data_IF_559881673139
#
_entry.id   IF_559881673139
#
_cell.length_a   1.000
_cell.length_b   1.000
_cell.length_c   1.000
_cell.angle_alpha   90.00
_cell.angle_beta   90.00
_cell.angle_gamma   90.00
#
_symmetry.space_group_name_H-M   'P 1'
#
loop_
_entity.id
_entity.type
_entity.pdbx_description
1 polymer ?
#
# COMPACT_ATOMS: atom_id res chain seq x y z
N UNK A 1 -4.07 9.62 14.03
CA UNK A 1 -2.87 9.53 12.50
C UNK A 1 -3.40 8.01 11.57
N UNK A 2 -4.72 7.70 11.41
CA UNK A 2 -4.60 6.42 10.67
C UNK A 2 -4.33 5.97 9.48
N UNK A 3 -2.83 5.33 9.11
CA UNK A 3 -2.43 5.48 7.79
C UNK A 3 -2.90 4.34 6.70
N UNK A 4 -4.02 3.96 7.62
CA UNK A 4 -4.99 2.25 6.53
C UNK A 4 -5.76 3.10 5.68
N UNK A 5 -5.15 2.35 4.63
CA UNK A 5 -5.79 2.62 3.29
C UNK A 5 -5.23 1.46 2.47
N UNK A 6 -6.07 1.37 1.10
CA UNK A 6 -5.45 0.06 0.24
C UNK A 6 -3.91 0.46 -0.49
N UNK A 7 -3.57 -0.42 -0.53
CA UNK A 7 -1.90 -0.28 -1.33
C UNK A 7 -2.19 -1.21 -1.99
N UNK A 8 -1.28 -1.55 -3.46
CA UNK A 8 -0.74 -2.08 -4.63
C UNK A 8 0.75 -2.58 -4.33
N UNK A 9 1.31 -3.53 -4.23
CA UNK A 9 2.46 -4.27 -4.16
C UNK A 9 2.86 -4.46 -5.61
N UNK A 10 4.12 -3.91 -6.11
CA UNK A 10 4.66 -4.25 -7.73
C UNK A 10 6.10 -5.23 -6.87
N UNK A 11 5.91 -6.30 -7.66
CA UNK A 11 7.22 -7.00 -7.40
C UNK A 11 7.89 -7.08 -8.77
N UNK A 12 9.72 -7.17 -8.80
CA UNK A 12 10.04 -7.15 -9.80
C UNK A 12 11.25 -8.45 -9.01
N UNK A 13 11.81 -9.02 -9.87
CA UNK A 13 12.32 -10.65 -9.83
C UNK A 13 12.20 -11.40 -8.61
N UNK A 14 11.21 -11.30 -8.61
CA UNK A 14 10.05 -11.93 -6.99
C UNK A 14 9.95 -10.79 -5.66
N UNK A 15 10.90 -10.09 -5.07
CA UNK A 15 10.78 -8.85 -4.35
C UNK A 15 10.07 -8.04 -5.00
N UNK A 16 10.09 -6.95 -3.61
CA UNK A 16 8.92 -5.86 -3.76
C UNK A 16 9.77 -5.00 -3.99
N UNK A 17 9.60 -3.93 -4.94
CA UNK A 17 10.48 -2.85 -5.64
C UNK A 17 9.65 -1.87 -5.05
N UNK A 18 8.10 -1.53 -5.03
CA UNK A 18 7.27 -0.26 -5.24
C UNK A 18 6.31 -1.31 -4.24
N UNK A 19 5.67 -0.01 -3.26
CA UNK A 19 4.33 -0.41 -3.01
C UNK A 19 3.29 1.05 -3.20
N UNK A 20 2.08 1.44 -4.24
CA UNK A 20 1.68 2.11 -4.10
C UNK A 20 0.49 2.28 -3.29
N UNK A 21 0.68 3.45 -2.23
CA UNK A 21 -0.57 3.44 -1.10
C UNK A 21 -1.29 4.58 -1.76
N UNK A 22 -2.79 4.52 -1.22
CA UNK A 22 -4.16 4.88 -1.89
C UNK A 22 -4.76 5.90 -0.73
N UNK A 23 -4.54 6.72 -0.82
CA UNK A 23 -5.22 7.44 0.61
C UNK A 23 -6.26 8.82 0.03
N UNK A 24 -7.62 8.42 0.62
CA UNK A 24 -8.40 8.94 0.10
C UNK A 24 -9.00 10.44 1.77
N UNK A 25 -8.87 11.60 1.55
CA UNK A 25 -9.20 12.46 2.60
C UNK A 25 -9.65 14.00 2.07
N UNK A 26 -11.14 14.09 2.71
CA UNK A 26 -11.68 15.21 2.43
C UNK A 26 -12.08 15.52 0.88
N UNK A 27 -12.31 14.42 -0.18
CA UNK A 27 -13.05 14.04 -1.48
C UNK A 27 -11.68 14.66 -2.04
N UNK A 28 -10.20 14.28 -1.53
CA UNK A 28 -9.35 14.06 -2.02
C UNK A 28 -8.66 12.84 -2.51
N UNK A 29 -7.64 12.45 -3.68
CA UNK A 29 -7.14 11.31 -4.04
C UNK A 29 -5.65 11.86 -3.80
N UNK A 30 -4.89 10.52 -3.07
CA UNK A 30 -3.66 11.14 -2.88
C UNK A 30 -2.89 9.83 -2.98
N UNK A 31 -1.63 9.67 -4.02
CA UNK A 31 -1.06 8.52 -4.27
C UNK A 31 0.21 8.86 -3.84
N UNK A 32 0.84 7.44 -3.19
CA UNK A 32 2.68 7.49 -2.75
C UNK A 32 2.98 6.54 -3.51
N UNK A 33 4.18 6.71 -3.70
CA UNK A 33 4.89 5.75 -4.35
C UNK A 33 6.10 5.19 -3.28
N UNK A 34 6.36 4.12 -2.55
CA UNK A 34 6.87 3.70 -0.90
C UNK A 34 8.06 2.77 -2.17
N UNK A 35 9.42 3.68 -2.14
CA UNK A 35 10.72 2.85 -2.56
C UNK A 35 11.62 2.70 -1.67
N UNK A 36 11.61 3.04 -0.61
CA UNK A 36 12.17 3.24 0.43
C UNK A 36 12.70 1.31 1.09
N UNK A 37 14.07 0.96 0.73
CA UNK A 37 14.12 -0.47 1.13
C UNK A 37 14.00 -0.63 2.44
N UNK A 38 13.91 -0.14 3.56
CA UNK A 38 13.98 -0.37 4.59
C UNK A 38 12.10 -0.09 5.14
N UNK A 39 11.87 0.17 4.42
CA UNK A 39 10.12 0.19 4.55
C UNK A 39 9.35 -0.91 4.11
N UNK A 40 10.34 -0.93 2.59
CA UNK A 40 9.66 -2.78 2.23
C UNK A 40 10.07 -3.82 2.39
N UNK A 41 11.64 -3.76 3.00
CA UNK A 41 11.68 -5.42 3.66
C UNK A 41 10.42 -5.72 4.48
N UNK A 42 9.84 -4.63 5.50
CA UNK A 42 8.74 -4.94 5.90
C UNK A 42 7.33 -5.35 6.29
N UNK A 43 7.37 -5.60 4.45
CA UNK A 43 6.38 -6.06 3.66
C UNK A 43 6.31 -7.31 3.41
N UNK A 44 6.05 -8.43 4.94
CA UNK A 44 5.85 -10.08 4.48
C UNK A 44 4.90 -10.82 3.42
N UNK A 45 3.61 -9.71 4.16
CA UNK A 45 2.60 -10.54 3.14
C UNK A 45 1.32 -9.51 3.01
N UNK A 46 0.77 -9.78 1.79
CA UNK A 46 -0.52 -8.92 1.70
C UNK A 46 -1.85 -9.04 2.23
N UNK A 47 -2.46 -8.23 2.89
CA UNK A 47 -3.85 -8.08 3.43
C UNK A 47 -5.19 -7.75 2.07
N UNK A 48 -5.61 -8.95 1.86
CA UNK A 48 -6.71 -9.04 0.66
C UNK A 48 -8.00 -7.83 1.72
N UNK A 49 -8.42 -6.49 0.93
CA UNK A 49 -8.52 -6.09 1.26
C UNK A 49 -10.10 -6.18 0.48
N UNK A 50 -11.31 -6.79 1.20
CA UNK A 50 -12.59 -6.88 0.87
C UNK A 50 -13.25 -5.85 1.22
N UNK A 51 -14.36 -5.37 0.69
CA UNK A 51 -15.59 -4.93 1.30
C UNK A 51 -16.73 -5.51 1.87
N UNK A 52 -15.96 -5.30 3.13
CA UNK A 52 -17.10 -6.33 4.08
C UNK A 52 -18.32 -5.02 3.77
N UNK A 53 -19.62 -6.20 3.01
CA UNK A 53 -20.80 -5.54 2.74
C UNK A 53 -21.74 -5.23 4.43
N UNK A 54 -22.57 -3.65 4.86
CA UNK A 54 -22.67 -3.72 6.18
C UNK A 54 -23.71 -5.11 6.01
#
# INVERSE_FOLDING_TARGET
MSTAGPALTFRLNGDVDTVLALRIDNGLIRVCAVRNPEKLSRINQETAVSRVRP
#
